data_IF_017131101391
#
_entry.id   IF_017131101391
#
_cell.length_a   1.000
_cell.length_b   1.000
_cell.length_c   1.000
_cell.angle_alpha   90.00
_cell.angle_beta   90.00
_cell.angle_gamma   90.00
#
_symmetry.space_group_name_H-M   'P 1'
#
loop_
_entity.id
_entity.type
_entity.pdbx_description
1 polymer ?
#
# COMPACT_ATOMS: atom_id res chain seq x y z
N UNK A 1 8.15 17.02 -53.24
CA UNK A 1 7.67 16.73 -51.93
C UNK A 1 6.39 15.97 -51.44
N UNK A 2 5.61 15.83 -52.21
CA UNK A 2 3.76 15.53 -52.08
C UNK A 2 3.49 14.04 -52.61
N UNK A 3 4.60 13.22 -52.34
CA UNK A 3 3.91 11.55 -52.03
C UNK A 3 4.74 10.92 -51.07
N UNK A 4 5.63 11.54 -50.43
CA UNK A 4 6.14 10.93 -48.92
C UNK A 4 5.34 10.83 -47.94
N UNK A 5 4.66 12.01 -47.88
CA UNK A 5 3.87 12.31 -46.67
C UNK A 5 2.61 11.88 -46.72
N UNK A 6 1.96 11.16 -47.99
CA UNK A 6 0.78 10.33 -47.94
C UNK A 6 1.33 8.50 -47.94
N UNK A 7 2.30 8.21 -47.98
CA UNK A 7 2.72 6.68 -47.24
C UNK A 7 3.01 6.44 -45.99
N UNK A 8 2.77 8.14 -45.11
CA UNK A 8 3.55 8.19 -43.98
C UNK A 8 2.11 8.13 -43.32
N UNK A 9 1.54 8.80 -43.56
CA UNK A 9 -0.41 8.95 -42.83
C UNK A 9 -0.86 7.69 -43.07
N UNK A 10 -0.71 6.96 -44.25
CA UNK A 10 -1.17 6.11 -44.38
C UNK A 10 -0.44 4.28 -43.55
N UNK A 11 0.61 4.19 -42.88
CA UNK A 11 1.30 3.62 -42.19
C UNK A 11 0.41 3.71 -40.72
N UNK A 12 0.49 5.23 -40.09
CA UNK A 12 0.41 5.62 -39.33
C UNK A 12 -1.59 5.08 -38.86
N UNK A 13 -2.43 5.71 -39.57
CA UNK A 13 -3.85 5.47 -40.03
C UNK A 13 -3.36 4.01 -39.70
N UNK A 14 -2.96 3.31 -40.54
CA UNK A 14 -2.93 1.79 -40.19
C UNK A 14 -2.63 0.75 -39.09
N UNK A 15 -1.60 1.87 -38.21
CA UNK A 15 -0.74 1.33 -37.12
C UNK A 15 -2.11 1.93 -36.05
N UNK A 16 -2.93 2.65 -35.94
CA UNK A 16 -3.64 3.01 -35.09
C UNK A 16 -4.99 2.52 -35.01
N UNK A 17 -5.41 1.51 -36.25
CA UNK A 17 -6.21 1.23 -36.46
C UNK A 17 -6.21 -0.09 -36.25
N UNK A 18 -4.77 -0.97 -36.34
CA UNK A 18 -4.50 -2.26 -36.08
C UNK A 18 -4.16 -2.02 -34.35
N UNK A 19 -4.03 -1.29 -33.73
CA UNK A 19 -4.02 -1.22 -32.39
C UNK A 19 -5.41 -0.73 -31.81
N UNK A 20 -6.27 -0.24 -32.24
CA UNK A 20 -7.92 -0.22 -32.01
C UNK A 20 -8.33 -1.66 -32.54
N UNK A 21 -8.20 -2.47 -33.06
CA UNK A 21 -8.33 -3.80 -33.63
C UNK A 21 -7.98 -5.13 -32.55
N UNK A 22 -7.17 -4.38 -32.13
CA UNK A 22 -6.72 -5.24 -30.99
C UNK A 22 -7.36 -5.25 -29.50
N UNK A 23 -8.13 -4.49 -29.80
CA UNK A 23 -8.47 -3.51 -28.55
C UNK A 23 -9.98 -4.08 -28.02
N UNK A 24 -10.78 -4.48 -29.47
CA UNK A 24 -12.20 -4.36 -29.70
C UNK A 24 -12.44 -5.88 -30.17
N UNK A 25 -11.31 -6.60 -30.26
CA UNK A 25 -11.73 -8.20 -30.45
C UNK A 25 -11.05 -9.40 -29.44
N UNK A 26 -10.95 -8.99 -27.97
CA UNK A 26 -10.69 -9.67 -26.84
C UNK A 26 -12.01 -10.06 -25.64
N UNK A 27 -13.30 -10.20 -26.84
CA UNK A 27 -14.64 -10.26 -27.12
C UNK A 27 -14.93 -12.02 -27.36
N UNK A 28 -14.29 -13.21 -26.71
CA UNK A 28 -14.87 -14.87 -26.83
C UNK A 28 -13.63 -15.89 -26.15
N UNK A 29 -13.89 -15.96 -25.69
CA UNK A 29 -12.99 -17.32 -25.11
C UNK A 29 -11.54 -17.39 -24.74
N UNK A 30 -11.10 -17.55 -23.86
CA UNK A 30 -10.35 -18.51 -23.16
C UNK A 30 -9.96 -17.97 -21.66
N UNK A 31 -10.55 -19.10 -20.91
CA UNK A 31 -10.81 -18.98 -19.37
C UNK A 31 -9.24 -18.79 -18.94
N UNK A 32 -9.18 -17.47 -18.36
CA UNK A 32 -7.89 -17.36 -17.47
C UNK A 32 -8.14 -16.27 -16.20
N UNK A 33 -8.68 -16.45 -15.14
CA UNK A 33 -9.37 -15.55 -14.43
C UNK A 33 -8.57 -15.22 -13.13
N UNK A 34 -8.42 -13.55 -13.69
CA UNK A 34 -7.92 -12.23 -12.72
C UNK A 34 -9.00 -12.31 -11.86
N UNK A 35 -9.19 -12.82 -10.79
CA UNK A 35 -10.14 -12.93 -9.33
C UNK A 35 -9.82 -11.18 -9.25
N UNK A 36 -10.37 -10.25 -9.29
CA UNK A 36 -10.90 -9.12 -9.22
C UNK A 36 -12.26 -9.17 -8.52
N UNK A 37 -12.32 -9.68 -7.26
CA UNK A 37 -13.39 -10.52 -6.29
C UNK A 37 -14.42 -8.76 -6.00
N UNK A 38 -15.56 -8.78 -7.02
CA UNK A 38 -16.43 -7.88 -7.27
C UNK A 38 -17.54 -8.48 -6.00
N UNK A 39 -17.35 -7.68 -4.95
CA UNK A 39 -17.95 -8.05 -3.76
C UNK A 39 -19.16 -7.05 -3.96
N UNK A 40 -20.15 -6.86 -4.83
CA UNK A 40 -20.75 -6.20 -5.09
C UNK A 40 -22.60 -5.96 -4.18
N UNK A 41 -22.04 -7.02 -2.77
CA UNK A 41 -23.89 -7.07 -2.02
C UNK A 41 -23.26 -7.20 -0.92
N UNK A 42 -22.16 -7.48 -0.28
CA UNK A 42 -21.94 -8.24 0.95
C UNK A 42 -21.07 -7.30 1.82
N UNK A 43 -20.82 -6.55 2.84
CA UNK A 43 -19.97 -5.66 3.59
C UNK A 43 -18.91 -6.76 3.20
N UNK A 44 -17.76 -6.11 4.76
CA UNK A 44 -16.63 -6.76 4.77
C UNK A 44 -16.57 -8.30 5.32
N UNK A 45 -16.18 -9.19 4.58
CA UNK A 45 -16.44 -10.78 5.01
C UNK A 45 -15.34 -10.71 6.11
N UNK A 46 -16.21 -11.74 6.72
CA UNK A 46 -15.28 -12.43 8.02
C UNK A 46 -13.99 -12.98 7.93
N UNK A 47 -13.53 -13.84 6.57
CA UNK A 47 -12.45 -14.81 6.17
C UNK A 47 -12.21 -14.03 4.73
N UNK A 48 -11.11 -13.50 4.63
CA UNK A 48 -10.47 -12.74 3.18
C UNK A 48 -9.16 -14.00 2.66
N UNK A 49 -9.43 -13.82 1.66
CA UNK A 49 -8.44 -14.76 0.74
C UNK A 49 -7.86 -14.17 -0.57
N UNK A 50 -6.28 -14.22 -0.91
CA UNK A 50 -6.00 -13.51 -1.85
C UNK A 50 -4.57 -13.97 -2.12
N UNK A 51 -4.22 -14.49 -3.26
CA UNK A 51 -2.95 -15.24 -3.57
C UNK A 51 -2.29 -16.38 -2.33
N UNK A 52 -3.23 -17.30 -2.36
CA UNK A 52 -2.99 -17.97 -1.33
C UNK A 52 -3.04 -18.03 -0.19
N UNK A 53 -3.20 -16.41 0.31
CA UNK A 53 -2.48 -16.05 1.88
C UNK A 53 -4.72 -16.01 2.67
N UNK A 54 -4.55 -16.42 4.03
CA UNK A 54 -5.95 -16.09 4.29
C UNK A 54 -6.18 -15.41 5.74
N UNK A 55 -6.55 -14.36 5.32
CA UNK A 55 -6.65 -13.07 6.77
C UNK A 55 -8.20 -12.99 7.53
N UNK A 56 -8.30 -13.34 8.46
CA UNK A 56 -9.48 -13.82 9.61
C UNK A 56 -9.49 -12.11 9.90
N UNK A 57 -10.66 -11.75 9.19
CA UNK A 57 -10.95 -10.40 10.07
C UNK A 57 -12.25 -10.30 10.93
N UNK A 58 -12.74 -11.55 11.18
CA UNK A 58 -13.79 -11.46 12.05
C UNK A 58 -13.26 -10.64 13.42
N UNK A 59 -12.26 -10.72 13.98
CA UNK A 59 -11.81 -10.32 15.62
C UNK A 59 -11.57 -8.36 15.18
N UNK A 60 -11.45 -8.12 13.64
CA UNK A 60 -11.26 -6.69 12.97
C UNK A 60 -11.99 -5.73 13.15
N UNK A 61 -13.23 -6.80 12.80
CA UNK A 61 -14.54 -6.35 12.57
C UNK A 61 -15.61 -5.63 14.13
N UNK A 62 -14.76 -6.46 15.10
CA UNK A 62 -15.48 -6.61 16.55
C UNK A 62 -14.53 -4.77 16.99
N UNK A 63 -13.50 -4.90 16.54
CA UNK A 63 -12.42 -3.65 17.33
C UNK A 63 -13.16 -2.14 16.47
N UNK A 64 -13.12 -1.37 17.85
CA UNK A 64 -13.09 -0.05 17.17
C UNK A 64 -11.38 0.71 17.11
N UNK A 65 -10.98 0.88 15.80
CA UNK A 65 -9.83 1.85 16.28
C UNK A 65 -10.14 3.23 16.04
N UNK A 66 -8.90 4.26 16.63
CA UNK A 66 -8.92 5.94 16.72
C UNK A 66 -7.76 5.93 16.78
N UNK A 67 -7.63 7.43 16.24
CA UNK A 67 -6.27 8.31 15.92
C UNK A 67 -6.63 9.43 15.74
N UNK A 68 -5.62 10.46 16.41
CA UNK A 68 -6.13 11.62 16.57
C UNK A 68 -5.32 12.22 14.39
N UNK A 69 -5.73 12.66 14.34
CA UNK A 69 -5.58 13.67 12.97
C UNK A 69 -4.36 14.82 13.56
N UNK A 70 -2.93 14.89 12.91
CA UNK A 70 -2.35 15.76 13.31
C UNK A 70 -2.80 17.14 12.76
N UNK A 71 -3.28 16.83 11.52
CA UNK A 71 -3.04 18.48 10.50
C UNK A 71 -4.75 19.36 10.94
N UNK A 72 -5.58 18.35 11.65
CA UNK A 72 -6.76 19.27 12.22
C UNK A 72 -6.80 19.32 14.04
N UNK A 73 -6.50 20.21 14.44
CA UNK A 73 -6.61 20.95 16.11
C UNK A 73 -7.49 20.16 16.33
N UNK A 74 -6.69 18.78 17.15
CA UNK A 74 -7.72 17.89 18.66
C UNK A 74 -8.59 17.51 17.85
N UNK A 75 -8.93 17.14 16.58
CA UNK A 75 -9.49 15.90 15.43
C UNK A 75 -9.02 14.31 15.71
N UNK A 76 -10.40 13.30 15.84
CA UNK A 76 -9.78 12.06 15.69
C UNK A 76 -10.96 11.79 14.79
N UNK A 77 -9.87 10.39 14.20
CA UNK A 77 -10.72 9.52 13.42
C UNK A 77 -11.14 8.06 13.84
N UNK A 78 -12.24 7.58 13.86
CA UNK A 78 -12.96 6.50 14.54
C UNK A 78 -13.14 5.20 13.48
N UNK A 79 -12.82 4.31 13.07
CA UNK A 79 -12.87 3.38 12.56
C UNK A 79 -13.09 1.78 13.24
N UNK A 80 -14.76 1.39 12.34
CA UNK A 80 -14.93 -0.04 13.11
C UNK A 80 -15.50 -0.59 11.82
N UNK A 81 -14.60 -1.95 11.21
CA UNK A 81 -14.91 -2.37 10.16
C UNK A 81 -16.23 -3.13 10.12
N UNK A 82 -16.46 -3.78 10.81
CA UNK A 82 -18.19 -4.55 11.43
C UNK A 82 -19.13 -3.13 10.97
N UNK A 83 -18.87 -2.24 10.60
CA UNK A 83 -19.77 -0.99 10.08
C UNK A 83 -20.80 -0.65 12.29
N UNK A 84 -21.65 0.02 11.93
CA UNK A 84 -22.83 0.94 13.25
C UNK A 84 -21.68 1.64 14.25
N UNK A 85 -20.86 2.42 13.68
CA UNK A 85 -19.89 3.47 14.39
C UNK A 85 -21.20 4.60 14.69
N UNK A 86 -21.43 4.95 16.00
CA UNK A 86 -22.47 6.29 15.86
C UNK A 86 -21.62 7.58 15.66
N UNK A 87 -21.83 7.77 14.22
CA UNK A 87 -21.21 8.57 13.81
C UNK A 87 -22.56 10.30 14.44
N UNK A 88 -23.30 10.07 14.25
CA UNK A 88 -24.15 11.45 14.18
C UNK A 88 -25.00 11.03 15.69
N UNK A 89 -24.55 11.80 16.85
CA UNK A 89 -25.41 11.81 17.57
C UNK A 89 -25.87 13.65 17.76
N UNK A 90 -27.00 13.39 17.98
CA UNK A 90 -28.21 14.94 17.78
C UNK A 90 -27.45 15.32 19.25
N UNK A 91 -26.72 16.21 18.99
CA UNK A 91 -26.56 17.05 20.25
C UNK A 91 -27.55 17.53 20.50
N UNK A 92 -28.18 17.71 22.00
CA UNK A 92 -29.26 18.35 22.45
C UNK A 92 -30.14 17.73 22.94
N UNK A 93 -30.31 16.30 22.67
CA UNK A 93 -31.13 16.09 23.03
C UNK A 93 -31.31 15.05 24.17
N UNK A 94 -32.23 14.42 25.14
CA UNK A 94 -31.58 14.15 26.73
C UNK A 94 -32.06 12.25 26.02
N UNK A 95 -31.05 11.34 27.05
CA UNK A 95 -30.47 10.31 26.53
C UNK A 95 -31.48 9.22 26.20
N UNK A 96 -32.97 9.61 26.37
CA UNK A 96 -34.18 8.92 25.55
C UNK A 96 -34.56 8.96 24.61
N UNK A 97 -34.37 10.14 23.83
CA UNK A 97 -34.34 10.88 22.75
C UNK A 97 -33.30 10.31 21.35
N UNK A 98 -32.16 10.20 21.89
CA UNK A 98 -31.29 9.71 21.07
C UNK A 98 -31.56 8.91 19.75
N UNK A 99 -32.24 9.13 18.80
CA UNK A 99 -32.64 8.10 17.61
C UNK A 99 -30.95 8.09 17.07
N UNK A 100 -30.38 7.32 17.62
CA UNK A 100 -29.14 7.03 16.30
C UNK A 100 -29.94 6.83 15.14
N UNK A 101 -29.50 7.52 14.08
CA UNK A 101 -29.53 6.43 12.43
C UNK A 101 -28.84 5.45 12.76
N UNK A 102 -29.62 4.34 12.65
CA UNK A 102 -28.95 3.23 12.81
C UNK A 102 -28.46 2.85 11.05
N UNK A 103 -27.36 3.73 11.06
CA UNK A 103 -26.52 3.60 9.39
C UNK A 103 -25.77 2.16 9.64
N UNK A 104 -26.10 0.99 10.09
CA UNK A 104 -25.55 0.05 10.14
C UNK A 104 -24.10 -0.19 9.15
N UNK A 105 -24.51 -0.18 8.24
CA UNK A 105 -22.74 0.44 7.01
C UNK A 105 -22.39 1.39 7.62
N UNK A 106 -22.27 2.25 8.65
CA UNK A 106 -21.45 3.35 9.37
C UNK A 106 -20.09 2.91 9.16
N UNK A 107 -18.81 3.15 8.63
CA UNK A 107 -17.32 2.48 9.04
C UNK A 107 -16.63 3.53 10.30
N UNK A 108 -16.72 4.56 9.89
CA UNK A 108 -15.65 5.94 9.91
C UNK A 108 -16.25 7.09 10.06
N UNK A 109 -15.96 8.02 11.43
CA UNK A 109 -16.39 8.90 11.72
C UNK A 109 -15.22 9.77 12.00
N UNK A 110 -15.15 11.06 11.28
CA UNK A 110 -14.30 12.08 12.03
C UNK A 110 -14.93 13.02 12.85
N UNK A 111 -14.57 13.08 14.10
CA UNK A 111 -14.84 14.20 15.20
C UNK A 111 -13.57 15.47 15.56
N UNK A 112 -13.88 16.12 15.09
CA UNK A 112 -13.66 17.73 15.39
C UNK A 112 -14.33 18.23 16.41
N UNK A 113 -13.36 19.06 17.10
CA UNK A 113 -14.16 19.37 18.50
C UNK A 113 -14.93 21.17 17.98
N UNK A 114 -16.17 20.99 18.77
CA UNK A 114 -17.00 22.27 18.48
C UNK A 114 -17.76 22.04 17.13
N UNK A 115 -17.43 20.98 16.46
CA UNK A 115 -17.85 20.63 15.17
C UNK A 115 -19.09 19.08 15.45
N UNK A 116 -20.10 19.08 14.59
CA UNK A 116 -20.91 18.12 14.81
C UNK A 116 -20.09 16.92 14.04
N UNK A 117 -19.93 15.88 14.56
CA UNK A 117 -19.38 14.50 14.05
C UNK A 117 -19.94 14.73 12.31
N UNK A 118 -18.51 13.95 11.14
CA UNK A 118 -18.91 13.35 10.26
C UNK A 118 -19.02 12.16 9.74
N UNK A 119 -19.50 11.69 8.90
CA UNK A 119 -19.63 10.36 8.41
C UNK A 119 -18.11 10.31 7.25
N UNK A 120 -16.50 9.59 7.93
CA UNK A 120 -15.69 9.91 7.11
C UNK A 120 -16.16 8.61 5.87
N UNK A 121 -16.55 7.53 6.47
CA UNK A 121 -17.09 6.50 4.86
C UNK A 121 -17.84 5.33 5.79
N UNK A 122 -18.42 4.78 4.57
CA UNK A 122 -19.06 3.55 5.44
C UNK A 122 -18.59 1.88 4.35
N UNK A 123 -19.02 1.12 5.15
CA UNK A 123 -18.70 -0.65 4.91
C UNK A 123 -19.65 -0.85 3.71
N UNK A 124 -20.26 0.14 2.82
CA UNK A 124 -20.99 -0.40 2.41
C UNK A 124 -20.17 0.09 0.52
N UNK A 125 -20.11 -1.21 -0.35
CA UNK A 125 -19.20 -1.13 -1.94
C UNK A 125 -17.54 -1.06 -1.04
N UNK A 126 -17.49 -1.41 0.53
CA UNK A 126 -15.74 -1.80 1.11
C UNK A 126 -14.94 -2.51 0.30
N UNK A 127 -13.66 -2.73 -0.28
CA UNK A 127 -12.83 -3.09 -0.95
C UNK A 127 -11.68 -3.93 -0.40
N UNK A 128 -11.27 -4.84 -0.36
CA UNK A 128 -10.04 -5.45 0.05
C UNK A 128 -9.02 -5.31 -1.20
N UNK A 129 -8.07 -5.32 -0.85
CA UNK A 129 -6.59 -5.94 -1.54
C UNK A 129 -4.88 -5.42 -0.82
N UNK A 130 -4.29 -6.42 -1.30
CA UNK A 130 -3.23 -6.63 -0.69
C UNK A 130 -2.46 -5.18 -0.84
N UNK A 131 -1.53 -5.00 0.25
CA UNK A 131 -0.53 -3.98 -0.04
C UNK A 131 0.35 -3.89 -0.93
N UNK A 132 1.04 -5.47 -1.00
CA UNK A 132 1.92 -5.82 -2.07
C UNK A 132 1.32 -7.39 -2.30
N UNK A 133 0.88 -7.17 -3.72
CA UNK A 133 -0.07 -8.20 -4.47
C UNK A 133 1.31 -9.32 -4.47
N UNK A 134 2.91 -9.44 -4.11
CA UNK A 134 4.08 -10.05 -4.23
C UNK A 134 4.07 -10.90 -2.52
N UNK A 135 4.00 -9.80 -1.44
CA UNK A 135 3.90 -10.48 -0.40
C UNK A 135 3.11 -10.21 0.44
N UNK A 136 1.85 -11.16 0.68
CA UNK A 136 0.72 -10.95 1.31
C UNK A 136 1.26 -10.68 2.93
N UNK A 137 2.38 -10.81 3.37
CA UNK A 137 2.98 -10.88 4.45
C UNK A 137 3.05 -9.57 5.08
N UNK A 138 2.90 -8.74 4.19
CA UNK A 138 3.08 -7.25 4.83
C UNK A 138 1.75 -6.73 5.17
N UNK A 139 0.64 -7.36 4.88
CA UNK A 139 -0.98 -6.97 5.30
C UNK A 139 -1.71 -6.79 3.82
N UNK A 140 -2.78 -5.67 4.42
CA UNK A 140 -3.86 -5.60 3.77
C UNK A 140 -4.66 -3.86 3.87
N UNK A 141 -5.42 -3.36 2.72
CA UNK A 141 -5.73 -2.13 2.83
C UNK A 141 -7.72 -2.38 2.67
N UNK A 142 -7.99 -1.74 3.73
CA UNK A 142 -9.92 -1.57 3.32
C UNK A 142 -9.89 -0.62 2.58
N UNK A 143 -10.42 -0.47 1.63
CA UNK A 143 -10.65 1.35 0.91
C UNK A 143 -12.46 0.93 1.17
N UNK A 144 -12.86 2.25 2.00
CA UNK A 144 -13.97 2.77 2.54
C UNK A 144 -14.93 3.61 1.61
N UNK A 145 -15.58 4.21 1.65
CA UNK A 145 -16.02 5.33 0.17
C UNK A 145 -17.84 5.71 1.06
N UNK A 146 -18.37 6.00 0.08
CA UNK A 146 -19.70 6.96 0.99
C UNK A 146 -19.78 7.57 2.14
N UNK A 147 -18.65 8.51 2.40
CA UNK A 147 -19.01 9.30 3.73
C UNK A 147 -19.65 10.60 3.15
N UNK A 148 -20.06 11.46 3.77
CA UNK A 148 -20.53 12.63 3.66
C UNK A 148 -20.01 13.43 3.04
N UNK A 149 -20.41 14.72 2.14
CA UNK A 149 -20.03 15.34 0.88
C UNK A 149 -19.22 16.30 1.72
N UNK A 150 -18.15 16.21 0.88
CA UNK A 150 -16.74 17.09 1.33
C UNK A 150 -16.44 18.62 0.59
N UNK A 151 -16.60 19.83 1.05
CA UNK A 151 -16.98 21.16 0.35
C UNK A 151 -16.13 21.40 -0.41
N UNK A 152 -14.75 20.56 0.06
CA UNK A 152 -13.41 21.42 -0.67
C UNK A 152 -13.24 20.43 -2.31
N UNK A 153 -13.22 19.36 -2.39
CA UNK A 153 -13.21 18.52 -3.19
C UNK A 153 -14.20 18.38 -4.33
N UNK A 154 -15.51 18.78 -3.63
CA UNK A 154 -16.85 18.33 -4.13
C UNK A 154 -17.33 16.96 -4.35
N UNK A 155 -16.94 16.11 -3.69
CA UNK A 155 -16.69 14.66 -3.31
C UNK A 155 -17.23 13.84 -2.42
N UNK A 156 -17.68 12.46 -2.24
CA UNK A 156 -17.59 12.54 -0.56
C UNK A 156 -16.85 12.01 -0.27
N UNK A 157 -16.78 12.09 1.25
CA UNK A 157 -14.93 11.35 1.64
C UNK A 157 -14.98 10.30 1.71
N UNK A 158 -13.75 9.56 1.88
CA UNK A 158 -13.44 7.91 1.71
C UNK A 158 -12.03 7.74 2.85
N UNK A 159 -11.80 6.80 3.20
CA UNK A 159 -10.96 6.19 4.35
C UNK A 159 -10.17 5.05 3.39
N UNK A 160 -8.91 5.03 3.23
CA UNK A 160 -8.24 3.63 3.44
C UNK A 160 -7.36 3.36 4.75
N UNK A 161 -8.29 2.39 5.05
CA UNK A 161 -7.48 1.45 6.32
C UNK A 161 -6.49 -0.01 6.17
N UNK A 162 -5.26 1.08 6.44
CA UNK A 162 -4.18 0.16 5.70
C UNK A 162 -3.49 -0.89 7.18
N UNK A 163 -4.04 -2.45 7.34
CA UNK A 163 -3.62 -2.94 8.01
C UNK A 163 -2.20 -3.61 7.98
N UNK A 164 -1.14 -3.36 8.74
CA UNK A 164 0.18 -4.08 8.52
C UNK A 164 0.23 -5.00 9.45
N UNK A 165 0.98 -5.65 8.93
CA UNK A 165 1.09 -7.32 10.03
C UNK A 165 2.58 -6.77 10.77
N UNK A 166 2.03 -7.21 11.89
CA UNK A 166 3.20 -6.77 13.55
C UNK A 166 3.00 -8.42 13.53
N UNK A 167 3.93 -9.39 13.17
CA UNK A 167 3.84 -10.30 13.82
C UNK A 167 5.09 -10.49 15.40
N UNK A 168 5.12 -9.56 15.71
CA UNK A 168 5.70 -9.52 17.25
C UNK A 168 4.63 -9.22 17.98
N UNK A 169 3.45 -8.97 17.66
CA UNK A 169 2.79 -8.18 18.65
C UNK A 169 3.19 -7.52 19.26
N UNK A 170 4.37 -6.80 19.67
CA UNK A 170 4.62 -5.77 20.38
C UNK A 170 4.54 -4.55 20.76
N UNK A 171 3.88 -4.24 19.78
CA UNK A 171 3.49 -2.98 19.58
C UNK A 171 2.24 -2.15 18.61
N UNK A 172 0.92 -2.60 19.47
CA UNK A 172 -0.50 -2.01 18.20
C UNK A 172 -0.15 -0.47 18.35
N UNK A 173 0.18 0.14 16.97
CA UNK A 173 -0.32 1.85 16.79
C UNK A 173 -0.84 1.90 15.38
N UNK A 174 -1.49 2.69 16.17
CA UNK A 174 -2.68 3.28 15.39
C UNK A 174 -2.58 4.90 15.02
N UNK A 175 -1.63 5.13 13.44
CA UNK A 175 -1.78 6.60 13.38
C UNK A 175 -2.87 6.96 12.30
N UNK A 176 -3.37 8.15 12.25
CA UNK A 176 -4.32 9.01 10.81
C UNK A 176 -3.51 9.69 10.42
N UNK A 177 -4.24 9.90 9.27
CA UNK A 177 -4.07 11.56 8.43
C UNK A 177 -5.05 11.60 7.39
N UNK A 178 -5.12 13.00 7.29
CA UNK A 178 -5.73 13.20 5.71
C UNK A 178 -4.89 13.87 4.94
N UNK A 179 -5.13 13.25 4.22
CA UNK A 179 -4.33 13.61 2.12
C UNK A 179 -4.33 15.65 2.15
N UNK A 180 -3.37 15.80 1.60
CA UNK A 180 -3.42 17.61 0.97
C UNK A 180 -3.78 17.19 -0.23
N UNK A 181 -3.90 18.56 -0.43
CA UNK A 181 -4.06 19.52 -1.90
C UNK A 181 -5.68 18.77 -2.72
N UNK A 182 -5.84 18.26 -3.95
CA UNK A 182 -6.87 17.31 -4.43
C UNK A 182 -7.34 16.18 -3.65
N UNK A 183 -6.00 15.73 -2.05
CA UNK A 183 -6.68 14.66 -1.54
C UNK A 183 -7.19 15.30 -0.10
N UNK A 184 -7.88 16.42 0.02
CA UNK A 184 -8.30 16.75 1.02
C UNK A 184 -10.05 15.66 1.16
N UNK A 185 -9.96 15.37 2.62
CA UNK A 185 -11.30 14.28 2.31
C UNK A 185 -10.64 12.96 2.21
N UNK A 186 -9.87 12.86 1.54
CA UNK A 186 -9.27 11.37 1.83
C UNK A 186 -8.52 10.90 3.14
N UNK A 187 -8.96 10.04 3.71
CA UNK A 187 -8.33 9.95 5.31
C UNK A 187 -7.46 8.35 4.80
N UNK A 188 -6.61 8.05 5.50
CA UNK A 188 -5.84 7.29 5.61
C UNK A 188 -5.29 6.74 6.97
N UNK A 189 -5.54 5.64 7.04
CA UNK A 189 -5.80 4.94 8.85
C UNK A 189 -4.28 3.96 8.51
N UNK A 190 -3.63 3.91 9.32
CA UNK A 190 -2.70 2.72 9.84
C UNK A 190 -2.70 1.65 11.04
N UNK A 191 -2.55 0.92 10.62
CA UNK A 191 -2.98 -0.07 12.23
C UNK A 191 -1.57 -1.12 11.92
N UNK A 192 -1.23 -1.29 12.76
CA UNK A 192 -0.32 -2.43 12.79
C UNK A 192 -0.74 -3.85 14.03
N UNK A 193 -1.02 -4.58 13.73
CA UNK A 193 -1.39 -5.93 14.30
C UNK A 193 -1.32 -7.08 13.98
N UNK A 194 -1.08 -7.90 15.20
CA UNK A 194 -1.03 -9.40 14.37
C UNK A 194 -2.28 -10.30 13.44
N UNK A 195 -2.85 -9.72 13.56
CA UNK A 195 -4.44 -10.23 12.84
C UNK A 195 -4.04 -9.51 11.18
N UNK A 196 -3.30 -8.38 10.99
CA UNK A 196 -3.37 -8.35 9.57
C UNK A 196 -1.69 -9.24 9.04
N UNK A 197 -1.52 -10.74 9.87
CA UNK A 197 -0.57 -11.45 9.06
C UNK A 197 -1.49 -12.21 8.50
N UNK A 198 -1.25 -13.06 7.25
CA UNK A 198 -1.90 -14.11 7.05
C UNK A 198 -1.83 -15.17 7.71
N UNK A 199 -2.77 -16.00 8.09
CA UNK A 199 -2.47 -16.73 8.46
C UNK A 199 -2.12 -18.44 7.79
N UNK A 200 -1.60 -19.16 8.41
CA UNK A 200 -0.43 -20.54 7.88
C UNK A 200 -2.02 -21.01 6.45
N UNK A 201 -1.49 -20.61 5.23
CA UNK A 201 -2.46 -21.32 4.27
C UNK A 201 -0.94 -22.63 3.89
N UNK A 202 -1.57 -23.66 4.48
CA UNK A 202 -0.96 -25.35 4.17
C UNK A 202 -1.10 -25.40 2.72
N UNK A 203 -0.72 -24.79 1.71
CA UNK A 203 -0.43 -24.42 0.57
C UNK A 203 0.03 -25.63 -0.33
N UNK A 204 -0.52 -26.87 -0.44
CA UNK A 204 0.56 -27.97 -0.90
C UNK A 204 1.51 -28.43 -2.20
N UNK A 205 1.57 -27.11 -2.75
CA UNK A 205 2.43 -26.45 -4.21
C UNK A 205 3.97 -26.16 -3.16
N UNK A 206 4.91 -26.79 -3.43
CA UNK A 206 6.35 -25.91 -2.98
C UNK A 206 6.32 -24.76 -3.98
N UNK A 207 6.28 -23.85 -3.47
CA UNK A 207 6.89 -22.33 -4.20
C UNK A 207 8.06 -22.28 -3.40
N UNK A 208 9.51 -21.63 -4.65
CA UNK A 208 10.12 -21.69 -4.62
C UNK A 208 10.55 -20.60 -3.86
N UNK A 209 11.24 -20.32 -3.09
CA UNK A 209 11.47 -19.92 -1.79
C UNK A 209 12.32 -18.26 -2.37
N UNK A 210 11.89 -16.99 -1.97
CA UNK A 210 12.28 -15.87 -2.86
C UNK A 210 11.98 -14.50 -2.13
N UNK A 211 13.16 -13.72 -1.52
CA UNK A 211 13.61 -12.50 -0.91
C UNK A 211 12.67 -11.72 -1.16
N UNK A 212 11.49 -10.54 -1.01
CA UNK A 212 11.39 -9.42 -1.16
C UNK A 212 11.70 -8.42 -0.42
N UNK A 213 12.29 -8.70 0.39
CA UNK A 213 12.96 -7.07 1.06
C UNK A 213 12.66 -7.13 2.64
N UNK A 214 13.72 -6.25 3.00
CA UNK A 214 13.38 -6.21 5.04
C UNK A 214 12.62 -4.63 5.26
N UNK A 215 12.25 -4.99 6.92
CA UNK A 215 11.58 -4.17 7.55
C UNK A 215 11.85 -3.87 9.44
N UNK A 216 11.60 -3.06 9.91
CA UNK A 216 11.71 -2.85 11.45
C UNK A 216 13.20 -2.18 11.79
N UNK A 217 13.60 -1.89 10.90
CA UNK A 217 14.89 -0.66 11.05
C UNK A 217 14.90 0.42 11.34
N UNK A 218 13.55 0.71 10.61
CA UNK A 218 13.23 2.21 10.49
C UNK A 218 12.43 3.22 11.97
N UNK A 219 12.92 3.81 12.55
CA UNK A 219 11.82 4.96 13.26
C UNK A 219 10.99 5.65 12.51
N UNK A 220 10.07 6.04 12.49
CA UNK A 220 8.76 6.81 11.96
C UNK A 220 9.15 7.96 11.48
N UNK A 221 10.32 8.57 11.50
CA UNK A 221 11.21 9.26 10.40
C UNK A 221 12.55 9.32 9.33
N UNK A 222 12.64 7.81 9.68
CA UNK A 222 14.09 8.11 9.18
C UNK A 222 14.17 6.67 8.07
N UNK A 223 14.23 6.96 6.71
CA UNK A 223 14.38 6.27 5.48
C UNK A 223 15.73 5.80 5.09
N UNK A 224 16.81 6.03 6.14
CA UNK A 224 18.11 5.40 5.91
C UNK A 224 18.49 4.15 6.49
N UNK A 225 19.18 3.22 5.87
CA UNK A 225 19.61 1.87 6.90
C UNK A 225 20.51 1.93 8.12
N UNK A 226 20.77 3.26 8.02
CA UNK A 226 21.67 3.65 9.20
C UNK A 226 20.53 4.36 10.43
N UNK A 227 19.18 3.51 10.73
CA UNK A 227 18.51 3.20 12.15
C UNK A 227 18.37 2.05 12.66
N UNK A 228 19.16 1.05 11.96
CA UNK A 228 19.30 -0.14 12.55
C UNK A 228 20.14 0.05 13.57
N UNK A 229 19.77 -0.54 14.81
CA UNK A 229 20.61 -1.00 16.17
C UNK A 229 20.50 -2.03 16.43
N UNK A 230 21.88 -2.39 17.18
CA UNK A 230 21.56 -3.80 18.17
C UNK A 230 20.44 -3.72 18.75
N UNK A 231 19.90 -5.37 18.64
CA UNK A 231 19.17 -5.52 19.72
C UNK A 231 17.57 -5.37 18.86
N UNK A 232 17.62 -4.14 17.83
CA UNK A 232 15.95 -4.04 16.88
C UNK A 232 15.98 -5.44 16.50
N UNK A 233 14.80 -5.53 16.45
CA UNK A 233 13.93 -6.84 15.52
C UNK A 233 13.67 -6.30 13.83
N UNK A 234 14.90 -7.17 13.01
CA UNK A 234 14.38 -7.22 12.11
C UNK A 234 13.33 -7.74 11.25
N UNK A 235 12.66 -7.67 10.30
CA UNK A 235 11.47 -8.38 9.45
C UNK A 235 12.33 -8.58 7.97
N UNK A 236 12.27 -9.83 7.65
CA UNK A 236 12.73 -10.65 6.42
C UNK A 236 11.57 -10.64 5.90
N UNK A 237 11.02 -10.42 4.70
CA UNK A 237 10.36 -10.15 3.44
C UNK A 237 10.47 -11.53 2.63
N UNK A 238 9.65 -12.06 2.55
CA UNK A 238 9.51 -13.22 0.87
C UNK A 238 8.32 -14.27 1.15
N UNK A 239 8.79 -15.28 0.26
CA UNK A 239 7.87 -16.24 0.56
C UNK A 239 8.51 -17.70 0.23
N UNK A 240 7.98 -18.79 0.81
CA UNK A 240 8.58 -19.91 0.74
C UNK A 240 9.12 -20.61 1.92
N UNK A 241 9.11 -19.50 3.20
CA UNK A 241 9.69 -20.00 4.15
C UNK A 241 9.37 -21.11 5.21
N UNK A 242 8.39 -21.43 4.88
CA UNK A 242 7.82 -22.78 6.11
C UNK A 242 7.82 -24.43 5.38
N UNK A 243 8.15 -24.29 3.58
CA UNK A 243 8.24 -25.79 3.41
C UNK A 243 9.13 -26.47 3.04
N UNK A 244 9.21 -27.30 4.24
CA UNK A 244 10.19 -28.48 4.56
C UNK A 244 10.96 -27.78 4.84
N UNK A 245 11.07 -26.30 6.04
CA UNK A 245 12.10 -25.73 6.61
C UNK A 245 12.07 -26.13 7.45
N UNK A 246 13.54 -26.62 8.29
CA UNK A 246 13.52 -26.61 9.67
C UNK A 246 14.00 -25.59 10.58
N UNK A 247 14.53 -24.88 10.09
CA UNK A 247 15.82 -23.64 10.84
C UNK A 247 16.28 -22.46 9.32
N UNK A 248 16.51 -21.04 10.10
CA UNK A 248 16.37 -20.60 9.12
C UNK A 248 17.50 -19.47 9.86
N UNK A 249 18.53 -19.29 8.62
CA UNK A 249 19.83 -18.09 9.17
C UNK A 249 19.98 -16.75 8.94
N UNK A 250 19.99 -15.61 8.93
CA UNK A 250 19.64 -14.43 8.23
C UNK A 250 21.19 -13.84 8.98
N UNK A 251 22.10 -13.55 7.70
CA UNK A 251 23.62 -13.04 7.78
C UNK A 251 22.93 -11.49 6.60
N UNK A 252 24.37 -10.62 7.35
CA UNK A 252 24.23 -9.42 6.77
C UNK A 252 25.61 -9.16 7.21
N UNK A 253 26.07 -8.88 5.55
CA UNK A 253 27.30 -9.01 5.38
C UNK A 253 27.94 -10.76 6.06
N UNK A 254 29.14 -9.88 6.56
CA UNK A 254 29.65 -11.28 7.63
C UNK A 254 29.18 -11.22 9.03
N UNK A 255 28.46 -10.64 9.50
CA UNK A 255 27.07 -10.91 10.81
C UNK A 255 26.55 -11.99 10.70
N UNK A 256 25.98 -12.58 11.75
CA UNK A 256 25.36 -13.17 11.61
C UNK A 256 24.16 -12.99 12.57
N UNK A 257 21.79 -12.94 12.36
CA UNK A 257 21.30 -12.58 13.03
C UNK A 257 21.25 -13.38 14.03
N UNK A 258 20.58 -13.05 14.75
CA UNK A 258 20.97 -13.36 16.68
C UNK A 258 19.03 -13.94 16.55
N UNK A 259 18.55 -15.33 17.21
CA UNK A 259 17.15 -15.26 17.54
C UNK A 259 16.57 -15.48 16.21
N UNK A 260 16.66 -16.35 15.40
CA UNK A 260 16.01 -15.96 13.98
C UNK A 260 15.15 -17.02 14.12
N UNK A 261 13.20 -16.44 13.96
CA UNK A 261 12.52 -17.28 14.30
C UNK A 261 11.86 -17.27 12.62
N UNK A 262 11.09 -18.14 12.10
CA UNK A 262 9.97 -18.20 11.08
C UNK A 262 8.60 -18.17 11.55
N UNK A 263 8.23 -16.97 11.07
CA UNK A 263 6.86 -16.11 11.67
C UNK A 263 5.53 -17.20 10.72
N UNK A 264 5.68 -16.77 9.46
CA UNK A 264 5.05 -17.36 8.17
C UNK A 264 6.01 -17.76 7.14
N UNK A 265 4.87 -17.80 6.20
CA UNK A 265 5.57 -18.84 4.75
C UNK A 265 6.25 -17.33 4.15
N UNK A 266 5.66 -16.22 4.54
CA UNK A 266 6.01 -14.82 4.27
C UNK A 266 7.30 -14.17 4.70
N UNK A 267 7.72 -14.69 6.07
CA UNK A 267 8.24 -13.51 7.46
C UNK A 267 9.09 -14.35 7.73
N UNK A 268 10.37 -13.85 7.91
CA UNK A 268 10.84 -14.36 9.16
C UNK A 268 11.09 -13.27 10.31
N UNK A 269 11.66 -13.56 11.51
CA UNK A 269 12.25 -12.14 12.33
C UNK A 269 13.70 -12.78 12.55
N UNK A 270 14.32 -12.09 12.86
CA UNK A 270 15.56 -12.15 13.39
C UNK A 270 16.16 -10.80 14.12
N UNK A 271 17.00 -10.43 15.64
CA UNK A 271 17.85 -9.87 16.17
C UNK A 271 19.14 -9.24 15.39
N UNK A 272 19.00 -8.25 15.25
CA UNK A 272 20.17 -7.47 14.88
C UNK A 272 21.35 -7.60 15.73
N UNK A 273 22.30 -8.11 15.11
CA UNK A 273 23.76 -8.51 15.75
C UNK A 273 24.46 -6.78 15.87
N UNK A 274 25.22 -6.46 17.09
CA UNK A 274 26.30 -5.42 16.89
C UNK A 274 26.50 -4.87 15.02
N UNK A 275 25.83 -4.14 14.50
CA UNK A 275 26.54 -4.00 13.28
C UNK A 275 26.04 -2.49 12.92
N UNK A 276 27.63 -2.07 12.64
CA UNK A 276 27.67 -0.04 12.48
C UNK A 276 26.25 0.29 11.37
N UNK A 277 26.00 -0.54 10.48
CA UNK A 277 24.95 -0.37 9.21
C UNK A 277 24.51 -1.59 8.36
N UNK A 278 23.06 -1.20 8.44
CA UNK A 278 22.51 -2.86 7.29
C UNK A 278 23.90 -2.93 6.49
N UNK A 279 24.36 -4.07 5.67
CA UNK A 279 25.52 -4.06 4.69
C UNK A 279 24.44 -4.27 3.69
N UNK A 280 25.08 -3.89 2.24
CA UNK A 280 23.90 -3.93 1.16
C UNK A 280 23.36 -5.20 0.47
N UNK A 281 24.42 -6.60 1.00
CA UNK A 281 24.11 -8.48 0.90
C UNK A 281 23.37 -8.51 2.27
N UNK A 282 21.96 -9.28 1.93
CA UNK A 282 21.66 -10.01 2.58
C UNK A 282 21.64 -11.38 2.33
N UNK A 283 21.92 -12.17 3.33
CA UNK A 283 21.55 -13.67 3.06
C UNK A 283 20.68 -14.33 3.58
N UNK A 284 20.16 -15.03 3.16
CA UNK A 284 19.04 -16.28 4.05
C UNK A 284 19.65 -17.59 4.04
N UNK A 285 19.80 -18.16 4.71
CA UNK A 285 19.77 -19.37 4.50
C UNK A 285 18.46 -20.37 5.12
N UNK A 286 18.18 -20.95 4.22
CA UNK A 286 17.18 -21.80 5.04
C UNK A 286 17.44 -23.25 5.20
N UNK A 287 17.36 -23.99 6.35
CA UNK A 287 17.94 -25.21 6.62
C UNK A 287 16.29 -26.31 6.09
N UNK A 288 16.49 -27.18 5.62
CA UNK A 288 15.64 -27.98 5.24
C UNK A 288 16.24 -29.71 5.79
N UNK A 289 14.74 -30.08 6.35
CA UNK A 289 14.96 -31.10 7.12
C UNK A 289 15.73 -32.10 6.71
N UNK A 290 16.18 -32.49 5.47
CA UNK A 290 16.17 -34.08 4.55
C UNK A 290 17.57 -33.25 3.83
N UNK A 291 17.67 -32.15 3.56
CA UNK A 291 19.03 -31.53 2.50
C UNK A 291 20.09 -30.02 2.65
N UNK A 292 20.51 -29.91 1.44
CA UNK A 292 21.43 -28.70 1.80
C UNK A 292 20.78 -27.01 2.12
N UNK A 293 21.25 -26.47 2.53
CA UNK A 293 20.36 -25.42 2.93
C UNK A 293 20.28 -24.47 1.19
N UNK A 294 19.25 -23.86 1.48
CA UNK A 294 18.48 -23.25 0.26
C UNK A 294 19.62 -21.60 0.47
N UNK A 295 20.32 -21.06 -0.17
CA UNK A 295 20.35 -19.84 0.29
C UNK A 295 20.52 -18.72 -0.81
N UNK A 296 19.60 -17.62 -0.16
CA UNK A 296 19.10 -16.52 -0.86
C UNK A 296 19.85 -15.59 -0.77
N UNK A 297 19.83 -14.59 -1.37
CA UNK A 297 20.25 -13.18 -1.77
C UNK A 297 19.60 -12.33 -2.19
N UNK A 298 19.68 -11.30 -1.31
CA UNK A 298 19.17 -9.66 -1.75
C UNK A 298 20.61 -9.27 -1.59
N UNK A 299 20.90 -8.87 -2.94
CA UNK A 299 22.01 -7.27 -3.13
C UNK A 299 20.97 -5.96 -3.08
N UNK A 300 20.74 -4.87 -2.27
CA UNK A 300 20.56 -3.92 -1.73
C UNK A 300 19.07 -3.99 -1.40
N UNK A 301 19.71 -4.88 0.14
CA UNK A 301 18.02 -4.64 0.27
C UNK A 301 17.16 -4.05 1.53
N UNK A 302 15.92 -3.07 0.61
CA UNK A 302 15.82 -2.40 0.39
C UNK A 302 14.85 -2.45 2.06
N UNK A 303 15.30 -1.39 2.58
CA UNK A 303 14.36 -1.05 3.91
C UNK A 303 13.11 -0.69 3.07
N UNK A 304 11.81 -2.20 3.13
CA UNK A 304 10.76 -2.05 2.76
C UNK A 304 10.10 -1.24 4.01
N UNK A 305 9.92 0.09 3.96
CA UNK A 305 9.14 0.76 4.65
C UNK A 305 7.49 0.29 4.21
N UNK A 306 6.54 -0.68 4.93
CA UNK A 306 5.31 -0.54 4.63
C UNK A 306 4.89 0.31 5.08
N UNK A 307 5.03 1.59 4.77
CA UNK A 307 4.28 3.36 5.49
C UNK A 307 3.96 3.81 4.05
N UNK A 308 3.12 3.95 3.30
CA UNK A 308 2.99 4.60 1.85
C UNK A 308 3.17 6.13 2.04
N UNK A 309 3.79 6.45 3.15
CA UNK A 309 4.04 7.98 3.67
C UNK A 309 5.07 7.99 2.35
N UNK A 310 6.13 7.04 2.30
CA UNK A 310 6.54 7.33 0.56
C UNK A 310 6.42 7.26 -0.15
N UNK A 311 5.03 6.81 -0.91
CA UNK A 311 4.48 7.08 -2.14
C UNK A 311 3.50 8.46 -2.10
N UNK A 312 3.33 9.14 -0.77
CA UNK A 312 2.26 9.95 -0.80
C UNK A 312 3.23 11.85 -0.19
N UNK A 313 4.44 11.45 0.13
CA UNK A 313 5.49 12.67 -0.08
C UNK A 313 6.21 12.83 -0.63
N UNK A 314 6.50 13.62 -2.00
CA UNK A 314 7.21 14.76 -2.14
C UNK A 314 7.17 15.88 -3.21
N UNK A 315 5.59 15.39 -3.59
CA UNK A 315 4.98 16.63 -4.54
C UNK A 315 3.60 16.72 -4.51
N UNK A 316 2.64 16.94 -3.78
CA UNK A 316 1.32 16.90 -3.91
C UNK A 316 0.73 18.22 -4.24
N UNK A 317 1.02 19.28 -4.23
CA UNK A 317 0.36 20.48 -5.05
C UNK A 317 1.77 21.62 -5.26
N UNK A 318 1.66 21.78 -6.26
CA UNK A 318 3.07 22.98 -6.79
C UNK A 318 2.82 24.22 -7.01
N UNK A 319 1.66 24.69 -5.96
CA UNK A 319 1.45 26.19 -5.52
C UNK A 319 2.28 26.62 -5.18
N UNK A 320 2.81 25.83 -3.85
CA UNK A 320 4.17 26.58 -3.02
C UNK A 320 5.32 26.52 -3.59
N UNK A 321 5.58 26.01 -5.07
CA UNK A 321 6.93 26.05 -6.28
C UNK A 321 6.06 27.15 -7.51
N UNK A 322 5.22 27.82 -7.01
CA UNK A 322 4.67 29.58 -7.73
C UNK A 322 3.97 28.57 -9.17
N UNK A 323 3.67 27.30 -8.87
CA UNK A 323 3.53 26.92 -10.85
C UNK A 323 1.95 26.16 -10.39
N UNK A 324 0.75 27.31 -10.26
CA UNK A 324 -0.59 27.12 -10.50
C UNK A 324 -1.40 26.54 -11.61
N UNK A 325 -2.10 25.80 -11.59
CA UNK A 325 -2.78 24.97 -13.01
C UNK A 325 -2.23 24.09 -13.84
N UNK A 326 -1.06 23.40 -13.56
CA UNK A 326 -0.50 22.36 -14.41
C UNK A 326 -0.34 20.93 -13.70
N UNK A 327 -1.56 21.05 -12.91
CA UNK A 327 -1.72 20.26 -12.05
C UNK A 327 -1.33 18.63 -12.85
N UNK A 328 -2.30 18.63 -13.83
CA UNK A 328 -2.48 17.80 -14.66
C UNK A 328 -1.01 16.85 -15.31
N UNK A 329 -0.51 17.80 -16.07
CA UNK A 329 0.46 17.70 -16.73
C UNK A 329 1.81 17.67 -15.57
N UNK A 330 1.92 17.80 -14.60
CA UNK A 330 2.86 17.54 -13.71
C UNK A 330 2.81 16.13 -13.55
N UNK A 331 1.65 15.83 -12.82
CA UNK A 331 0.95 14.49 -12.49
C UNK A 331 1.60 13.31 -13.47
N UNK A 332 1.36 13.97 -15.16
CA UNK A 332 1.70 12.76 -15.43
C UNK A 332 2.91 12.74 -15.83
N UNK A 333 4.03 13.61 -15.65
CA UNK A 333 5.37 13.65 -15.56
C UNK A 333 5.90 12.98 -14.35
N UNK A 334 5.34 13.20 -13.60
CA UNK A 334 5.41 12.22 -12.72
C UNK A 334 5.26 10.74 -12.62
N UNK A 335 4.36 10.38 -13.08
CA UNK A 335 3.67 9.05 -13.26
C UNK A 335 4.75 8.13 -14.37
N UNK A 336 5.01 9.15 -15.64
CA UNK A 336 5.35 8.26 -16.43
C UNK A 336 7.51 8.32 -16.13
N UNK A 337 7.94 8.92 -15.58
CA UNK A 337 9.34 9.51 -15.38
C UNK A 337 9.74 9.19 -13.70
N UNK A 338 8.94 9.51 -12.76
CA UNK A 338 8.99 8.60 -11.66
C UNK A 338 8.90 7.34 -11.00
N UNK A 339 7.90 7.17 -11.48
CA UNK A 339 7.24 6.24 -11.15
C UNK A 339 7.24 4.86 -11.54
N UNK A 340 8.19 4.90 -12.88
CA UNK A 340 8.34 3.35 -13.48
C UNK A 340 9.84 3.08 -13.30
N UNK A 341 10.85 4.41 -12.43
CA UNK A 341 12.12 4.43 -11.90
C UNK A 341 11.74 3.85 -10.26
N UNK A 342 11.25 3.88 -9.63
CA UNK A 342 10.21 3.51 -8.78
C UNK A 342 10.06 1.50 -8.20
N UNK A 343 10.18 1.28 -9.83
CA UNK A 343 9.93 -0.55 -9.81
C UNK A 343 11.29 -1.23 -10.05
N UNK A 344 11.77 -2.02 -9.04
CA UNK A 344 13.22 -2.57 -8.92
C UNK A 344 13.58 -3.20 -10.50
N UNK A 345 14.85 -3.39 -10.88
CA UNK A 345 15.19 -3.17 -12.29
C UNK A 345 14.98 -4.92 -12.73
N UNK A 346 14.90 -5.74 -12.07
CA UNK A 346 14.53 -6.83 -12.63
C UNK A 346 13.34 -6.92 -12.60
N UNK A 347 12.21 -6.78 -12.13
CA UNK A 347 10.89 -6.18 -12.81
C UNK A 347 10.61 -5.15 -13.92
N UNK A 348 11.46 -4.33 -14.28
CA UNK A 348 11.55 -3.49 -15.27
C UNK A 348 12.12 -4.37 -16.28
N UNK A 349 13.04 -4.90 -15.87
CA UNK A 349 13.42 -6.21 -17.08
C UNK A 349 12.76 -6.74 -17.84
N UNK A 350 11.97 -7.51 -16.89
CA UNK A 350 11.11 -8.44 -16.96
C UNK A 350 9.93 -7.96 -17.74
N UNK A 351 9.08 -7.25 -17.61
CA UNK A 351 8.43 -6.18 -18.52
C UNK A 351 8.45 -5.42 -19.77
N UNK A 352 9.77 -5.21 -19.59
CA UNK A 352 9.93 -4.60 -20.82
C UNK A 352 10.14 -3.01 -20.92
N UNK A 353 10.02 -2.70 -19.52
CA UNK A 353 9.47 -1.24 -19.55
C UNK A 353 10.74 -0.19 -19.76
N UNK A 354 10.56 0.57 -20.84
CA UNK A 354 11.81 0.96 -21.07
C UNK A 354 11.34 2.93 -20.28
N UNK A 355 12.49 3.12 -19.64
CA UNK A 355 12.44 4.29 -18.61
C UNK A 355 12.36 5.24 -19.90
N UNK A 356 11.89 6.05 -19.41
CA UNK A 356 12.21 7.87 -20.43
C UNK A 356 13.41 8.63 -19.77
N UNK A 357 13.96 8.97 -21.39
CA UNK A 357 15.50 8.80 -21.37
C UNK A 357 15.67 10.52 -21.14
N UNK A 358 14.38 11.22 -21.33
CA UNK A 358 14.26 13.03 -21.32
C UNK A 358 12.76 13.24 -21.44
N UNK A 359 12.58 14.34 -21.13
CA UNK A 359 11.71 14.95 -21.37
C UNK A 359 11.48 16.72 -21.80
N UNK A 360 10.84 16.46 -22.71
CA UNK A 360 10.74 18.13 -23.16
C UNK A 360 9.17 18.79 -22.94
N UNK A 361 10.12 20.11 -22.52
CA UNK A 361 8.67 21.04 -22.05
C UNK A 361 8.73 21.70 -23.03
N UNK A 362 7.75 22.31 -23.37
CA UNK A 362 7.42 22.75 -25.11
C UNK A 362 6.21 24.19 -24.49
N UNK A 363 6.38 25.64 -24.83
CA UNK A 363 4.89 26.07 -24.58
C UNK A 363 5.42 27.68 -24.55
N UNK A 364 4.56 28.27 -24.56
CA UNK A 364 4.08 29.78 -24.16
C UNK A 364 5.29 30.29 -23.85
N UNK A 365 5.74 31.79 -23.44
CA UNK A 365 6.59 31.87 -22.17
C UNK A 365 5.79 32.17 -21.27
N UNK A 366 6.24 32.48 -20.01
CA UNK A 366 5.35 32.37 -19.28
C UNK A 366 4.88 30.71 -18.38
N UNK A 367 4.67 30.13 -19.16
CA UNK A 367 4.06 28.87 -18.92
C UNK A 367 4.89 28.09 -17.63
N UNK A 368 5.66 28.32 -16.78
CA UNK A 368 6.21 27.69 -15.47
C UNK A 368 7.00 26.79 -16.15
N UNK A 369 7.64 26.15 -17.16
CA UNK A 369 8.54 25.41 -18.08
C UNK A 369 9.94 25.25 -17.12
N UNK A 370 10.45 27.04 -16.85
CA UNK A 370 11.67 26.43 -16.06
C UNK A 370 11.43 26.62 -14.99
N UNK A 371 10.58 26.89 -14.11
CA UNK A 371 10.07 26.27 -12.69
C UNK A 371 9.98 24.85 -12.50
N UNK A 372 9.53 24.45 -13.19
CA UNK A 372 9.13 22.46 -13.33
C UNK A 372 10.18 22.00 -13.51
N UNK A 373 11.50 22.74 -14.42
CA UNK A 373 12.65 21.69 -14.42
C UNK A 373 13.65 21.59 -13.46
N UNK A 374 13.52 22.89 -12.69
CA UNK A 374 14.48 23.01 -11.16
C UNK A 374 13.44 22.23 -10.59
#
# INVERSE_FOLDING_TARGET
>A
MTTMMRTLLVRVAACVLGVMAMVATAHASDGSSTAEADNNAGGIPDVWEMDGARFDLAALKLEVFAAPIASVGGSSLRLKLGGGLPCKTMAGQPAHQRHFSDDSATAACMLVPGVPPNVAASTAGARISLLDAGNPGIGFVVSLQGGDHCEVVKRGRKLDARFLCDPTGARRSVTAWEGQGMNVCHYVMEIRTQQACPAHTTSARPVEPLLSGVSGCASDTDTSTSGCKQGMTLVVHGRGFQHNVAAADVLIGDATCLNTRIMSNWQLTCTLPDVPSLHPTLEVRLHHADGEPTVLRVENAVTYAPSPQRLHHQFQTFEDLGVGGLNKEISEIYRRVFQSRALPSNIVSALGIKHIKGILLYGPPGSGKTLVAR
#
